data_IF_678050965097
#
_entry.id   IF_678050965097
#
_cell.length_a   1.000
_cell.length_b   1.000
_cell.length_c   1.000
_cell.angle_alpha   90.00
_cell.angle_beta   90.00
_cell.angle_gamma   90.00
#
_symmetry.space_group_name_H-M   'P 1'
#
loop_
_entity.id
_entity.type
_entity.pdbx_description
1 polymer ?
#
# COMPACT_ATOMS: atom_id res chain seq x y z
N UNK A 1 4.76 10.75 26.42
CA UNK A 1 4.17 10.95 25.25
C UNK A 1 5.21 9.92 24.44
N UNK A 2 4.71 8.73 24.10
CA UNK A 2 5.48 8.18 23.49
C UNK A 2 5.21 8.41 21.48
N UNK A 3 6.07 9.08 21.35
CA UNK A 3 5.99 9.26 19.92
C UNK A 3 6.20 8.01 18.90
N UNK A 4 5.59 7.28 18.30
CA UNK A 4 5.63 6.49 17.61
C UNK A 4 5.62 7.10 16.08
N UNK A 5 6.71 6.77 15.65
CA UNK A 5 7.48 7.12 14.51
C UNK A 5 6.40 6.43 13.80
N UNK A 6 5.62 7.77 13.51
CA UNK A 6 4.92 7.69 11.91
C UNK A 6 6.77 7.92 11.02
N UNK A 7 7.00 6.81 10.16
CA UNK A 7 7.52 5.86 9.46
C UNK A 7 6.76 6.94 8.13
N UNK A 8 6.38 7.87 7.81
CA UNK A 8 6.42 8.67 6.65
C UNK A 8 7.28 8.26 5.65
N UNK A 9 7.66 7.14 5.48
CA UNK A 9 8.95 6.96 4.50
C UNK A 9 7.97 6.89 3.07
N UNK A 10 8.18 7.56 2.40
CA UNK A 10 7.54 7.63 0.70
C UNK A 10 7.99 7.27 -0.86
N UNK A 11 7.47 5.77 -0.30
CA UNK A 11 7.62 5.06 -0.76
C UNK A 11 7.10 5.20 -2.61
N UNK A 12 8.02 5.19 -3.70
CA UNK A 12 7.64 5.65 -4.87
C UNK A 12 7.61 4.20 -5.54
N UNK A 13 7.22 3.72 -6.24
CA UNK A 13 6.99 3.00 -7.29
C UNK A 13 6.86 3.23 -8.85
N UNK A 14 7.29 2.89 -9.72
CA UNK A 14 7.36 3.04 -11.29
C UNK A 14 6.79 1.94 -11.89
N UNK A 15 5.18 2.21 -12.49
CA UNK A 15 4.03 1.06 -12.44
C UNK A 15 3.88 1.05 -14.06
N UNK A 16 3.21 0.37 -14.57
CA UNK A 16 2.58 0.63 -16.03
C UNK A 16 1.61 1.14 -15.86
N UNK A 17 1.00 2.00 -16.94
CA UNK A 17 -0.38 2.56 -17.25
C UNK A 17 -1.56 2.09 -16.62
N UNK A 18 -1.53 0.39 -17.28
CA UNK A 18 -2.27 -0.74 -17.21
C UNK A 18 -2.40 -0.89 -16.11
N UNK A 19 -1.18 -1.50 -14.97
CA UNK A 19 -1.13 -1.87 -13.24
C UNK A 19 -1.96 -0.42 -12.97
N UNK A 20 -1.42 0.47 -13.02
CA UNK A 20 -2.06 1.81 -12.06
C UNK A 20 -3.35 1.78 -11.91
N UNK A 21 -3.83 1.68 -13.50
CA UNK A 21 -5.49 1.16 -13.40
C UNK A 21 -5.85 0.14 -12.63
N UNK A 22 -5.44 -1.31 -12.62
CA UNK A 22 -5.96 -2.29 -12.25
C UNK A 22 -5.54 -2.05 -10.31
N UNK A 23 -4.76 -1.40 -10.16
CA UNK A 23 -4.30 -1.28 -8.95
C UNK A 23 -5.91 -0.24 -8.62
N UNK A 24 -6.07 0.89 -8.63
CA UNK A 24 -7.03 2.10 -8.69
C UNK A 24 -8.39 1.25 -8.52
N UNK A 25 -8.44 0.44 -9.47
CA UNK A 25 -9.73 -0.66 -9.48
C UNK A 25 -10.05 -1.31 -8.19
N UNK A 26 -8.94 -2.22 -7.91
CA UNK A 26 -8.41 -2.64 -6.67
C UNK A 26 -8.86 -2.13 -5.36
N UNK A 27 -8.29 -0.99 -5.19
CA UNK A 27 -8.62 0.04 -4.35
C UNK A 27 -9.70 0.73 -4.21
N UNK A 28 -10.79 1.20 -5.35
CA UNK A 28 -11.78 1.43 -5.31
C UNK A 28 -13.28 0.59 -4.56
N UNK A 29 -12.84 -0.61 -5.10
CA UNK A 29 -13.86 -1.83 -4.82
C UNK A 29 -13.67 -1.86 -3.44
N UNK A 30 -12.47 -1.68 -2.91
CA UNK A 30 -12.16 -2.00 -1.28
C UNK A 30 -12.92 -0.43 -0.39
N UNK A 31 -13.07 0.65 -1.50
CA UNK A 31 -13.15 1.89 -0.43
C UNK A 31 -12.72 2.80 0.01
N UNK A 32 -10.94 2.22 -0.42
CA UNK A 32 -9.44 2.73 -0.02
C UNK A 32 -9.21 3.62 -1.13
N UNK A 33 -8.17 4.41 -0.32
CA UNK A 33 -6.94 5.44 -1.39
C UNK A 33 -6.10 4.16 -1.92
N UNK A 34 -5.47 4.14 -2.89
CA UNK A 34 -4.61 3.67 -4.19
C UNK A 34 -3.40 3.47 -2.60
N UNK A 35 -3.09 4.24 -1.66
CA UNK A 35 -1.80 4.37 -1.26
C UNK A 35 -2.34 3.59 0.11
N UNK A 36 -3.41 3.50 0.59
CA UNK A 36 -3.68 2.89 2.00
C UNK A 36 -3.60 0.85 1.45
N UNK A 37 -4.27 1.23 0.15
CA UNK A 37 -4.87 -0.31 -0.23
C UNK A 37 -3.03 -0.83 -0.25
N UNK A 38 -2.03 -0.03 -0.93
CA UNK A 38 -0.89 -1.25 -1.20
C UNK A 38 -0.79 -0.67 -0.01
N UNK A 39 -0.39 -0.18 1.10
CA UNK A 39 0.14 -0.11 2.67
C UNK A 39 -0.57 -1.25 3.37
N UNK A 40 -1.88 -1.92 2.83
CA UNK A 40 -2.49 -2.71 3.69
C UNK A 40 -1.45 -4.56 2.89
N UNK A 41 -1.88 -4.39 1.50
CA UNK A 41 -1.26 -5.47 1.08
C UNK A 41 -0.03 -5.78 1.22
N UNK A 42 1.35 -4.80 1.34
CA UNK A 42 2.29 -5.25 1.58
C UNK A 42 2.44 -5.54 3.15
N UNK A 43 1.75 -4.78 4.07
CA UNK A 43 1.91 -5.34 5.43
C UNK A 43 1.36 -6.98 5.48
N UNK A 44 0.22 -7.00 4.81
CA UNK A 44 0.05 -8.78 4.84
C UNK A 44 1.04 -9.55 3.65
N UNK A 45 1.89 -9.08 2.94
CA UNK A 45 2.79 -9.59 2.46
C UNK A 45 3.92 -10.21 3.06
N UNK A 46 4.19 -9.03 4.13
CA UNK A 46 5.64 -8.84 4.68
C UNK A 46 4.52 -10.22 6.36
N UNK A 47 3.76 -9.77 6.40
CA UNK A 47 3.48 -10.61 7.81
C UNK A 47 3.40 -12.67 6.82
N UNK A 48 3.29 -12.78 6.37
CA UNK A 48 3.11 -13.79 5.44
C UNK A 48 4.66 -14.29 5.19
N UNK A 49 5.65 -13.81 4.62
CA UNK A 49 6.77 -13.87 4.30
C UNK A 49 8.22 -13.80 5.49
N UNK A 50 7.86 -13.00 6.81
CA UNK A 50 8.07 -12.95 8.35
C UNK A 50 7.69 -13.81 8.83
N UNK A 51 6.62 -15.12 8.28
CA UNK A 51 6.39 -15.66 8.93
C UNK A 51 6.88 -17.47 8.80
#
# INVERSE_FOLDING_TARGET
>A
MRLSAAMIDNIRFRVSPAEKRALTAAADRRGKTLSEFLREAVSETAQRVGA
#
